data_IF_803551561601
#
_entry.id   IF_803551561601
#
_cell.length_a   1.000
_cell.length_b   1.000
_cell.length_c   1.000
_cell.angle_alpha   90.00
_cell.angle_beta   90.00
_cell.angle_gamma   90.00
#
_symmetry.space_group_name_H-M   'P 1'
#
loop_
_entity.id
_entity.type
_entity.pdbx_description
1 polymer ?
#
# COMPACT_ATOMS: atom_id res chain seq x y z
N UNK A 1 -7.36 4.32 -19.34
CA UNK A 1 -8.22 5.45 -18.62
C UNK A 1 -8.42 6.72 -18.66
N UNK A 2 -8.49 7.26 -19.71
CA UNK A 2 -9.21 8.50 -20.13
C UNK A 2 -10.70 8.12 -20.36
N UNK A 3 -11.46 7.45 -20.72
CA UNK A 3 -12.87 7.51 -20.84
C UNK A 3 -13.45 7.40 -19.15
N UNK A 4 -12.69 6.55 -18.60
CA UNK A 4 -12.88 6.49 -17.13
C UNK A 4 -13.15 8.17 -15.99
N UNK A 5 -12.09 8.67 -16.62
CA UNK A 5 -11.83 9.96 -15.79
C UNK A 5 -12.58 10.42 -16.12
N UNK A 6 -12.93 10.86 -17.61
CA UNK A 6 -13.96 11.87 -18.21
C UNK A 6 -15.52 11.55 -17.45
N UNK A 7 -15.52 10.55 -17.48
CA UNK A 7 -16.93 10.21 -16.74
C UNK A 7 -17.08 10.35 -15.58
N UNK A 8 -16.13 10.24 -14.52
CA UNK A 8 -16.26 10.60 -13.61
C UNK A 8 -16.50 12.13 -12.94
N UNK A 9 -15.50 12.78 -13.82
CA UNK A 9 -15.58 14.33 -13.83
C UNK A 9 -16.87 14.85 -14.27
N UNK A 10 -17.46 14.50 -15.40
CA UNK A 10 -18.52 14.93 -16.21
C UNK A 10 -19.84 14.68 -15.53
N UNK A 11 -19.95 13.02 -15.23
CA UNK A 11 -21.22 12.94 -14.48
C UNK A 11 -21.28 13.24 -12.90
N UNK A 12 -20.32 12.90 -12.35
CA UNK A 12 -19.96 12.77 -10.89
C UNK A 12 -19.09 13.93 -10.33
N UNK A 13 -18.69 14.81 -10.98
CA UNK A 13 -18.29 16.04 -10.66
C UNK A 13 -16.85 15.75 -9.47
N UNK A 14 -16.43 14.07 -9.75
CA UNK A 14 -15.29 13.30 -9.22
C UNK A 14 -13.97 13.67 -9.61
N UNK A 15 -12.82 14.55 -9.09
CA UNK A 15 -11.51 14.86 -9.27
C UNK A 15 -10.80 13.22 -8.64
N UNK A 16 -10.06 12.79 -9.53
CA UNK A 16 -9.02 11.81 -9.09
C UNK A 16 -7.65 12.33 -8.88
N UNK A 17 -7.30 12.09 -7.69
CA UNK A 17 -6.02 12.36 -6.80
C UNK A 17 -5.11 11.05 -6.33
N UNK A 18 -3.87 11.41 -6.32
CA UNK A 18 -2.76 10.46 -5.51
C UNK A 18 -3.17 9.02 -5.83
N UNK A 19 -2.82 8.98 -7.73
CA UNK A 19 -2.75 8.38 -8.36
C UNK A 19 -1.09 8.09 -8.02
N UNK A 20 -1.16 6.33 -8.23
CA UNK A 20 -0.04 5.87 -8.35
C UNK A 20 -0.49 4.57 -9.09
N UNK A 21 0.71 4.07 -9.84
CA UNK A 21 0.77 2.42 -10.67
C UNK A 21 1.78 1.74 -10.74
N UNK A 22 2.14 0.75 -10.99
CA UNK A 22 3.59 0.21 -11.53
C UNK A 22 3.51 0.29 -12.95
N UNK A 23 3.04 0.93 -13.60
CA UNK A 23 3.36 1.23 -15.37
C UNK A 23 3.00 2.50 -15.50
N UNK A 24 4.20 2.83 -15.84
CA UNK A 24 4.81 4.79 -16.04
C UNK A 24 3.88 5.15 -17.18
N UNK A 25 3.77 4.61 -18.76
CA UNK A 25 2.46 5.73 -19.10
C UNK A 25 1.38 5.37 -18.74
N UNK A 26 0.58 4.70 -17.63
CA UNK A 26 -0.70 5.47 -16.59
C UNK A 26 -0.27 5.94 -15.84
N UNK A 27 1.16 6.51 -15.76
CA UNK A 27 1.62 7.63 -14.31
C UNK A 27 1.68 9.24 -15.54
N UNK A 28 2.46 8.81 -16.45
CA UNK A 28 2.37 9.96 -17.41
C UNK A 28 0.78 10.38 -18.45
N UNK A 29 0.09 9.51 -18.06
CA UNK A 29 -1.70 10.12 -18.61
C UNK A 29 -2.07 11.02 -17.33
N UNK A 30 -1.84 11.15 -16.65
CA UNK A 30 -2.39 12.09 -15.44
C UNK A 30 -2.01 13.37 -14.83
N UNK A 31 -2.28 14.31 -14.70
CA UNK A 31 -1.60 15.69 -14.55
C UNK A 31 -0.41 15.43 -13.40
N UNK A 32 0.31 15.56 -12.66
CA UNK A 32 1.20 15.70 -11.98
C UNK A 32 0.97 16.04 -9.99
N UNK A 33 -0.26 17.53 -10.37
CA UNK A 33 -0.68 17.31 -9.28
C UNK A 33 -1.49 16.36 -8.60
N UNK A 34 -2.10 15.53 -9.55
CA UNK A 34 -3.21 14.61 -9.12
C UNK A 34 -2.10 12.82 -8.96
N UNK A 35 -1.12 13.40 -9.28
CA UNK A 35 -0.32 12.05 -8.28
C UNK A 35 -0.18 11.80 -7.08
N UNK A 36 0.32 10.55 -6.75
CA UNK A 36 0.36 10.21 -4.98
C UNK A 36 1.91 11.15 -5.07
N UNK A 37 1.87 12.07 -3.47
CA UNK A 37 2.78 12.97 -3.02
C UNK A 37 4.49 12.91 -3.44
N UNK A 38 4.79 11.09 -3.24
CA UNK A 38 6.13 10.79 -3.36
C UNK A 38 6.74 10.73 -4.55
N UNK A 39 5.57 10.71 -5.72
CA UNK A 39 5.58 10.22 -7.18
C UNK A 39 5.56 11.90 -8.08
N UNK A 40 5.70 13.08 -7.49
CA UNK A 40 5.77 14.12 -7.78
C UNK A 40 6.72 14.74 -8.83
N UNK A 41 7.83 14.59 -7.62
CA UNK A 41 9.28 15.41 -7.68
C UNK A 41 9.94 14.19 -8.33
N UNK A 42 9.70 12.99 -8.53
CA UNK A 42 10.51 11.65 -9.15
C UNK A 42 10.17 11.54 -10.58
N UNK A 43 11.54 11.36 -11.11
CA UNK A 43 11.84 10.61 -12.71
C UNK A 43 11.51 9.29 -12.45
N UNK A 44 10.40 9.22 -13.08
CA UNK A 44 9.46 7.67 -13.33
C UNK A 44 10.79 6.68 -14.30
N UNK A 45 11.16 7.62 -14.98
CA UNK A 45 12.32 7.01 -15.65
C UNK A 45 13.68 6.41 -15.38
N UNK A 46 14.35 6.95 -14.31
CA UNK A 46 15.73 6.98 -13.71
C UNK A 46 15.59 6.44 -12.55
N UNK A 47 14.66 7.13 -11.36
CA UNK A 47 14.82 6.71 -10.31
C UNK A 47 14.30 5.54 -9.71
N UNK A 48 14.10 4.73 -8.39
CA UNK A 48 13.59 4.29 -7.72
C UNK A 48 12.49 4.23 -7.01
N UNK A 49 11.33 3.40 -7.91
CA UNK A 49 9.81 3.81 -7.55
C UNK A 49 9.60 3.56 -5.42
N UNK A 50 8.82 4.74 -5.85
CA UNK A 50 8.73 4.81 -4.08
C UNK A 50 8.12 3.74 -3.55
N UNK A 51 7.40 2.45 -2.30
CA UNK A 51 6.43 2.68 -1.66
C UNK A 51 5.68 2.91 -1.48
N UNK A 52 4.35 2.66 -1.99
CA UNK A 52 3.14 2.96 -1.62
C UNK A 52 2.05 2.81 -0.59
N UNK A 53 0.95 3.15 -0.66
CA UNK A 53 -0.04 2.74 0.33
C UNK A 53 -1.37 2.29 -0.72
N UNK A 54 -1.27 1.31 -0.36
CA UNK A 54 -3.09 0.44 -1.12
C UNK A 54 -3.35 -0.06 -0.31
N UNK A 55 -5.25 0.02 0.07
CA UNK A 55 -5.79 -0.96 0.90
C UNK A 55 -5.31 -1.02 2.51
N UNK A 56 -4.60 0.00 2.74
CA UNK A 56 -4.01 0.09 3.83
C UNK A 56 -2.40 -0.98 4.30
N UNK A 57 -2.45 -1.33 3.13
CA UNK A 57 -1.03 -2.06 3.16
C UNK A 57 0.50 -1.01 2.48
N UNK A 58 1.29 -1.62 2.34
CA UNK A 58 2.15 -1.10 1.72
C UNK A 58 2.46 -1.75 0.27
N UNK A 59 2.82 -1.12 -1.05
CA UNK A 59 2.86 -1.50 -2.02
C UNK A 59 4.16 -1.50 -2.84
N UNK A 60 5.00 -2.36 -3.19
CA UNK A 60 5.97 -1.77 -3.66
C UNK A 60 5.79 -1.99 -5.60
N UNK A 61 6.05 -0.16 -5.83
CA UNK A 61 5.62 -0.03 -7.44
C UNK A 61 6.20 -0.89 -8.34
N UNK A 62 7.64 -1.44 -8.21
CA UNK A 62 8.97 -1.87 -8.67
C UNK A 62 8.57 -2.91 -9.33
N UNK A 63 7.88 -3.81 -8.22
CA UNK A 63 7.99 -5.66 -7.77
C UNK A 63 6.39 -5.86 -8.17
N UNK A 64 5.63 -4.51 -8.23
CA UNK A 64 4.12 -5.07 -8.28
C UNK A 64 3.34 -5.99 -6.73
N UNK A 65 4.12 -5.88 -5.68
CA UNK A 65 4.12 -6.71 -4.57
C UNK A 65 3.31 -5.99 -3.02
N UNK A 66 2.11 -6.58 -2.61
CA UNK A 66 2.12 -5.94 -1.43
C UNK A 66 2.77 -6.32 -0.40
N UNK A 67 3.04 -5.64 0.79
CA UNK A 67 4.25 -5.59 1.87
C UNK A 67 3.84 -5.51 3.29
N UNK A 68 4.13 -6.19 4.20
CA UNK A 68 3.77 -6.13 5.54
C UNK A 68 5.23 -5.45 5.96
N UNK A 69 5.25 -4.26 6.71
CA UNK A 69 6.45 -3.79 7.60
C UNK A 69 5.88 -4.73 9.07
N UNK A 70 6.72 -5.10 9.61
CA UNK A 70 6.42 -5.66 11.03
C UNK A 70 7.64 -4.73 11.75
N UNK A 71 6.78 -4.41 12.57
CA UNK A 71 7.74 -3.89 13.70
C UNK A 71 8.80 -4.88 14.77
N UNK A 72 10.09 -4.83 15.05
CA UNK A 72 11.42 -5.75 15.67
C UNK A 72 11.44 -5.25 16.89
N UNK A 73 10.29 -4.72 17.38
CA UNK A 73 10.30 -4.30 18.36
C UNK A 73 10.26 -5.75 19.68
N UNK A 74 10.98 -6.08 20.28
CA UNK A 74 11.59 -7.28 21.26
C UNK A 74 10.56 -7.39 22.48
N UNK A 75 9.31 -7.87 22.07
CA UNK A 75 8.92 -8.00 23.47
C UNK A 75 8.84 -9.00 24.38
N UNK A 76 8.71 -9.23 26.00
CA UNK A 76 8.90 -10.30 26.66
C UNK A 76 8.32 -11.23 25.91
N UNK A 77 8.98 -12.53 26.40
CA UNK A 77 8.26 -14.10 26.52
C UNK A 77 7.40 -14.25 27.48
N UNK A 78 6.37 -13.72 26.98
CA UNK A 78 4.95 -14.01 27.67
C UNK A 78 3.84 -14.25 26.90
N UNK A 79 2.42 -14.70 27.10
CA UNK A 79 1.32 -14.79 26.60
C UNK A 79 1.28 -13.35 25.80
N UNK A 80 1.07 -12.53 26.92
CA UNK A 80 0.92 -10.97 26.40
C UNK A 80 1.95 -10.71 25.82
N UNK A 81 3.07 -10.87 25.34
CA UNK A 81 4.44 -10.28 24.21
C UNK A 81 3.71 -10.81 23.73
N UNK A 82 3.64 -12.30 23.39
CA UNK A 82 2.92 -12.80 22.51
C UNK A 82 1.59 -12.35 21.48
N UNK A 83 0.68 -12.05 22.22
CA UNK A 83 -0.21 -11.67 21.97
C UNK A 83 0.01 -10.62 21.50
N UNK A 84 0.43 -9.42 22.33
CA UNK A 84 0.75 -8.03 21.41
C UNK A 84 1.52 -8.11 20.31
N UNK A 85 2.41 -8.62 20.06
CA UNK A 85 3.11 -9.29 18.46
C UNK A 85 2.01 -9.37 17.82
N UNK A 86 1.35 -10.51 17.49
CA UNK A 86 0.28 -11.18 16.65
C UNK A 86 -0.44 -10.04 16.26
N UNK A 87 -1.20 -9.28 17.38
CA UNK A 87 -2.12 -8.13 17.08
C UNK A 87 -1.53 -6.60 16.77
N UNK A 88 -0.17 -6.53 16.36
CA UNK A 88 0.39 -5.19 15.72
C UNK A 88 0.69 -5.25 14.51
N UNK A 89 0.44 -6.41 14.19
CA UNK A 89 0.31 -6.90 12.53
C UNK A 89 -1.11 -6.40 11.77
N UNK A 90 -1.24 -5.82 11.45
CA UNK A 90 -1.59 -4.88 9.93
C UNK A 90 -2.47 -5.91 9.12
N UNK A 91 -3.72 -6.68 9.33
CA UNK A 91 -3.71 -7.88 7.68
C UNK A 91 -5.52 -7.25 7.80
N UNK A 92 -5.80 -6.39 6.98
CA UNK A 92 -7.35 -6.21 6.94
C UNK A 92 -7.87 -7.06 6.07
N UNK A 93 -6.88 -7.65 5.42
CA UNK A 93 -7.17 -8.64 3.96
C UNK A 93 -7.34 -10.27 4.60
N UNK A 94 -7.14 -10.08 5.39
CA UNK A 94 -6.27 -11.76 5.90
C UNK A 94 -5.42 -12.94 5.21
N UNK A 95 -4.51 -11.98 4.27
CA UNK A 95 -3.14 -12.41 3.89
C UNK A 95 -2.13 -13.65 5.10
N UNK A 96 -2.18 -13.01 6.14
CA UNK A 96 -0.98 -13.29 6.83
C UNK A 96 -1.61 -14.29 8.03
N UNK A 97 -3.30 -14.52 8.02
CA UNK A 97 -3.91 -15.46 8.49
C UNK A 97 -3.24 -17.03 8.96
N UNK A 98 -3.24 -17.73 8.35
CA UNK A 98 -1.80 -18.47 8.19
C UNK A 98 -1.04 -18.08 9.23
N UNK A 99 -0.38 -17.60 9.35
CA UNK A 99 1.12 -17.18 10.33
C UNK A 99 0.47 -16.78 11.67
N UNK A 100 -0.93 -15.72 11.18
CA UNK A 100 -1.11 -15.41 12.63
C UNK A 100 -1.90 -15.97 13.93
N UNK A 101 -2.98 -17.12 13.02
CA UNK A 101 -3.53 -18.30 13.55
C UNK A 101 -2.55 -18.69 14.63
N UNK A 102 -1.33 -19.70 14.27
CA UNK A 102 -0.56 -20.30 13.97
C UNK A 102 0.08 -19.72 15.99
N UNK A 103 -0.30 -18.25 16.02
CA UNK A 103 0.42 -17.69 16.76
C UNK A 103 -0.46 -17.64 17.94
N UNK A 104 -1.67 -17.10 17.51
CA UNK A 104 -3.09 -17.21 18.64
C UNK A 104 -3.33 -18.74 19.02
N UNK A 105 -3.00 -19.87 18.15
CA UNK A 105 -3.11 -20.78 19.14
C UNK A 105 -2.02 -21.74 20.33
N UNK A 106 -0.98 -20.93 20.21
CA UNK A 106 -0.01 -20.79 20.84
C UNK A 106 0.10 -20.08 22.40
N UNK A 107 -1.39 -19.32 22.66
CA UNK A 107 -2.06 -18.57 23.77
C UNK A 107 -2.80 -19.22 24.76
#
# INVERSE_FOLDING_TARGET
MKRTKSALKSIGNIRLHKISSNVEEVMHSFDNEDLAKSLKDLDLSSDILPVQHSLGMNWDLETDTFMYCIDRDVKPYTRRGLLSTINSIFDPLGYLAPVTIKGKLLL
#
